data_IF_473614482617
#
_entry.id   IF_473614482617
#
_cell.length_a   1.000
_cell.length_b   1.000
_cell.length_c   1.000
_cell.angle_alpha   90.00
_cell.angle_beta   90.00
_cell.angle_gamma   90.00
#
_symmetry.space_group_name_H-M   'P 1'
#
loop_
_entity.id
_entity.type
_entity.pdbx_description
1 polymer ?
#
# COMPACT_ATOMS: atom_id res chain seq x y z
N UNK A 1 13.61 8.77 2.32
CA UNK A 1 13.62 7.39 1.92
C UNK A 1 12.49 6.81 1.47
N UNK A 2 11.50 6.94 1.97
CA UNK A 2 10.42 5.73 1.58
C UNK A 2 9.88 5.85 0.24
N UNK A 3 9.30 7.16 0.05
CA UNK A 3 8.99 7.59 -1.42
C UNK A 3 9.79 7.05 -2.63
N UNK A 4 11.13 6.35 -2.31
CA UNK A 4 11.81 5.85 -3.17
C UNK A 4 11.90 4.13 -3.36
N UNK A 5 11.78 3.65 -1.81
CA UNK A 5 11.11 2.47 -1.25
C UNK A 5 9.82 2.22 -2.36
N UNK A 6 9.25 2.65 -2.25
CA UNK A 6 7.99 2.90 -2.69
C UNK A 6 7.57 2.69 -3.96
N UNK A 7 8.55 3.42 -4.81
CA UNK A 7 7.76 4.21 -6.29
C UNK A 7 7.24 5.42 -6.00
N UNK A 8 6.76 5.97 -4.88
CA UNK A 8 5.64 6.74 -4.85
C UNK A 8 5.46 8.05 -5.09
N UNK A 9 4.69 9.14 -5.11
CA UNK A 9 4.19 10.07 -5.66
C UNK A 9 4.53 10.84 -4.60
N UNK A 10 4.88 12.07 -4.46
CA UNK A 10 5.27 13.18 -3.43
C UNK A 10 3.90 13.10 -2.47
N UNK A 11 2.66 13.25 -2.66
CA UNK A 11 1.85 13.76 -2.57
C UNK A 11 1.25 12.45 -1.33
N UNK A 12 2.03 11.49 -1.66
CA UNK A 12 1.34 10.78 -0.50
C UNK A 12 1.71 10.63 0.72
N UNK A 13 0.94 10.29 1.26
CA UNK A 13 0.54 10.54 3.20
C UNK A 13 1.89 9.85 3.72
N UNK A 14 2.47 10.30 4.51
CA UNK A 14 3.41 9.70 5.43
C UNK A 14 3.11 8.38 6.11
N UNK A 15 1.84 8.13 6.48
CA UNK A 15 1.46 7.06 7.28
C UNK A 15 0.96 6.29 5.82
N UNK A 16 0.65 6.27 4.71
CA UNK A 16 0.68 5.50 3.72
C UNK A 16 1.62 5.01 3.08
N UNK A 17 3.08 6.01 2.99
CA UNK A 17 4.59 5.33 2.77
C UNK A 17 4.91 4.43 3.80
N UNK A 18 4.40 4.70 5.69
CA UNK A 18 4.85 3.72 6.28
C UNK A 18 4.73 2.31 5.98
N UNK A 19 3.24 2.32 5.78
CA UNK A 19 2.42 0.78 5.43
C UNK A 19 3.15 0.02 4.13
N UNK A 20 3.20 0.98 3.02
CA UNK A 20 3.68 0.71 1.97
C UNK A 20 5.39 -0.30 2.07
N UNK A 21 6.40 0.88 2.96
CA UNK A 21 6.80 0.64 2.95
C UNK A 21 7.61 -0.88 4.31
N UNK A 22 6.46 -1.08 4.78
CA UNK A 22 6.67 -1.75 5.76
C UNK A 22 7.69 -1.50 6.75
N UNK A 23 7.90 0.19 7.21
CA UNK A 23 8.65 0.77 8.25
C UNK A 23 7.82 1.47 9.10
N UNK A 24 7.60 1.27 10.23
CA UNK A 24 6.99 1.72 11.23
C UNK A 24 7.23 3.69 11.00
N UNK A 25 6.14 4.63 11.70
CA UNK A 25 6.51 5.63 11.88
C UNK A 25 7.46 5.91 12.71
N UNK A 26 8.63 7.20 12.74
CA UNK A 26 9.96 6.90 13.16
C UNK A 26 9.80 7.53 14.91
N UNK A 27 8.72 8.24 14.94
CA UNK A 27 8.30 8.37 16.45
C UNK A 27 8.27 6.87 17.54
N UNK A 28 7.59 6.63 17.20
CA UNK A 28 7.47 5.01 17.31
C UNK A 28 8.76 3.95 17.53
N UNK A 29 9.78 4.25 16.36
CA UNK A 29 10.94 3.60 16.17
C UNK A 29 11.93 4.48 17.44
N UNK A 30 11.69 5.23 17.17
CA UNK A 30 12.65 5.81 18.44
C UNK A 30 11.49 5.75 20.15
N UNK A 31 10.42 5.00 20.25
CA UNK A 31 10.32 4.91 21.92
C UNK A 31 10.47 3.30 21.43
N UNK A 32 10.28 2.73 20.73
CA UNK A 32 11.06 1.23 20.31
C UNK A 32 12.71 0.90 21.33
N UNK A 33 13.18 1.73 20.88
CA UNK A 33 14.71 2.42 21.12
C UNK A 33 14.69 2.70 23.05
N UNK A 34 14.55 3.50 22.82
CA UNK A 34 13.90 4.49 24.26
C UNK A 34 13.62 3.28 25.42
N UNK A 35 12.75 2.58 25.01
CA UNK A 35 12.12 1.02 25.97
C UNK A 35 13.33 0.23 25.81
N UNK A 36 14.27 -0.49 25.26
CA UNK A 36 14.84 -1.17 25.28
C UNK A 36 16.30 -0.67 26.01
N UNK A 37 16.27 0.57 25.69
CA UNK A 37 18.21 1.42 26.08
C UNK A 37 17.37 1.96 28.35
N UNK A 38 16.24 1.86 28.28
CA UNK A 38 15.76 2.43 29.60
C UNK A 38 16.30 0.91 30.38
N UNK A 39 15.48 -0.19 30.03
CA UNK A 39 15.39 -1.37 30.53
C UNK A 39 16.89 -1.96 30.79
N UNK A 40 17.85 -1.54 29.42
CA UNK A 40 19.32 -2.04 29.45
C UNK A 40 19.97 -1.63 30.36
N UNK A 41 19.56 -0.02 31.23
CA UNK A 41 20.03 0.52 32.17
C UNK A 41 19.64 0.34 33.41
N UNK A 42 18.31 -0.22 33.50
CA UNK A 42 18.01 -0.90 34.58
C UNK A 42 18.62 -2.46 34.97
N UNK A 43 18.49 -3.35 34.10
CA UNK A 43 19.05 -4.66 34.20
C UNK A 43 20.93 -4.72 34.37
N UNK A 44 21.43 -3.54 34.07
CA UNK A 44 23.43 -3.29 34.31
C UNK A 44 23.36 -2.63 36.19
N UNK A 45 21.70 -1.78 36.69
CA UNK A 45 22.09 -1.84 37.90
C UNK A 45 21.73 -2.97 38.69
N UNK A 46 21.59 -4.34 38.41
CA UNK A 46 20.95 -5.64 38.89
C UNK A 46 21.59 -6.72 38.71
N UNK A 47 23.45 -6.29 39.12
CA UNK A 47 23.97 -7.87 38.36
C UNK A 47 23.89 -8.04 39.49
N UNK A 48 22.97 -9.85 39.41
CA UNK A 48 23.07 -10.98 39.05
C UNK A 48 21.53 -11.45 38.63
N UNK A 49 21.93 -11.91 37.04
CA UNK A 49 21.46 -13.15 36.68
C UNK A 49 21.52 -12.36 34.78
N UNK A 50 22.07 -14.12 34.42
CA UNK A 50 22.48 -14.29 33.03
C UNK A 50 21.01 -14.22 32.02
N UNK A 51 19.96 -13.38 31.92
CA UNK A 51 18.85 -13.46 31.28
C UNK A 51 19.64 -13.29 29.93
N UNK A 52 19.05 -14.42 28.86
CA UNK A 52 19.24 -13.80 27.52
C UNK A 52 19.01 -13.00 26.74
N UNK A 53 19.33 -12.04 26.25
CA UNK A 53 18.96 -10.66 25.55
C UNK A 53 18.20 -11.09 24.35
N UNK A 54 17.68 -11.71 23.92
CA UNK A 54 16.86 -12.47 23.20
C UNK A 54 15.05 -12.16 23.29
N UNK A 55 14.81 -12.34 24.32
CA UNK A 55 13.49 -12.16 25.02
C UNK A 55 13.10 -11.03 25.13
N UNK A 56 14.24 -9.61 25.11
CA UNK A 56 13.39 -8.52 25.54
C UNK A 56 13.44 -7.55 23.78
N UNK A 57 13.92 -7.47 22.84
CA UNK A 57 14.09 -7.33 21.68
C UNK A 57 12.63 -7.89 21.37
N UNK A 58 11.71 -8.96 21.34
CA UNK A 58 10.50 -9.13 21.40
C UNK A 58 9.46 -8.34 21.44
N UNK A 59 9.44 -7.49 22.90
CA UNK A 59 8.43 -6.97 23.77
C UNK A 59 8.41 -5.78 23.69
N UNK A 60 9.36 -5.27 22.80
CA UNK A 60 9.41 -3.64 22.47
C UNK A 60 9.07 -3.86 21.11
N UNK A 61 9.65 -4.73 20.42
CA UNK A 61 8.62 -4.65 18.94
C UNK A 61 7.04 -5.35 18.84
N UNK A 62 6.87 -5.68 19.78
CA UNK A 62 5.55 -6.49 19.89
C UNK A 62 4.48 -4.94 20.17
N UNK A 63 5.18 -4.09 21.12
CA UNK A 63 4.47 -2.87 21.42
C UNK A 63 4.27 -1.86 20.53
N UNK A 64 5.41 -1.84 19.92
CA UNK A 64 5.36 -1.44 19.03
C UNK A 64 4.60 -1.36 17.71
N UNK A 65 4.63 -2.69 17.14
CA UNK A 65 3.05 -3.57 15.97
C UNK A 65 1.93 -2.66 16.73
N UNK A 66 1.81 -2.92 17.55
CA UNK A 66 0.30 -2.74 18.54
C UNK A 66 0.09 -1.05 18.28
N UNK A 67 1.03 -0.78 18.92
CA UNK A 67 0.59 0.71 18.89
C UNK A 67 0.44 1.16 16.86
N UNK A 68 1.22 0.84 16.04
CA UNK A 68 0.98 1.20 15.08
C UNK A 68 0.00 0.45 14.67
N UNK A 69 -0.53 -0.65 14.45
CA UNK A 69 -1.62 -1.14 14.04
C UNK A 69 -2.61 -0.34 14.83
N UNK A 70 -2.97 0.15 15.97
CA UNK A 70 -3.64 1.27 16.40
C UNK A 70 -3.93 2.02 15.61
N UNK A 71 -2.78 3.12 15.44
CA UNK A 71 -2.49 4.42 14.78
C UNK A 71 -3.07 4.12 13.12
N UNK A 72 -2.84 3.55 12.77
CA UNK A 72 -3.18 3.21 11.53
C UNK A 72 -4.57 2.60 11.54
N UNK A 73 -5.36 1.87 12.40
CA UNK A 73 -7.36 1.99 12.08
C UNK A 73 -7.21 3.30 12.37
N UNK A 74 -6.61 4.29 13.37
CA UNK A 74 -7.50 5.27 13.31
C UNK A 74 -7.26 6.93 12.46
N UNK A 75 -5.86 6.43 11.78
CA UNK A 75 -5.90 7.51 11.03
C UNK A 75 -6.99 7.98 10.02
N UNK A 76 -7.08 9.18 9.98
CA UNK A 76 -8.18 10.05 9.00
C UNK A 76 -8.00 9.92 7.26
N UNK A 77 -6.02 10.14 6.92
CA UNK A 77 -5.55 10.05 6.13
C UNK A 77 -5.15 8.81 5.24
N UNK A 78 -5.26 8.30 4.14
CA UNK A 78 -4.97 7.43 3.06
C UNK A 78 -5.84 6.47 3.42
N UNK A 79 -7.38 6.82 3.60
CA UNK A 79 -8.95 6.13 3.98
C UNK A 79 -8.69 4.71 2.75
N UNK A 80 -8.42 5.00 1.47
CA UNK A 80 -8.45 4.08 0.48
C UNK A 80 -7.19 3.32 0.61
N UNK A 81 -5.68 3.39 1.07
CA UNK A 81 -5.26 2.20 1.55
C UNK A 81 -5.44 1.32 3.08
N UNK A 82 -5.93 2.05 3.58
CA UNK A 82 -6.10 1.62 4.69
C UNK A 82 -7.46 0.54 4.30
N UNK A 83 -8.59 1.02 3.87
CA UNK A 83 -9.41 -0.32 3.32
C UNK A 83 -9.34 -1.40 2.63
N UNK A 84 -7.66 -1.18 1.94
CA UNK A 84 -6.84 -2.26 1.10
C UNK A 84 -6.52 -3.16 1.87
N UNK A 85 -5.43 -2.47 2.99
CA UNK A 85 -4.39 -3.23 3.66
C UNK A 85 -5.02 -2.96 5.43
N UNK A 86 -6.30 -3.83 5.75
CA UNK A 86 -6.55 -3.46 7.30
C UNK A 86 -5.71 -4.48 8.19
N UNK A 87 -5.15 -5.03 7.77
CA UNK A 87 -3.86 -6.16 8.49
C UNK A 87 -2.71 -5.56 8.82
N UNK A 88 -2.50 -4.84 9.35
CA UNK A 88 -0.78 -4.23 8.76
C UNK A 88 0.10 -5.39 9.21
N UNK A 89 -0.10 -6.16 10.32
CA UNK A 89 0.82 -7.19 10.74
C UNK A 89 1.11 -8.60 9.81
N UNK A 90 -0.12 -8.58 9.70
CA UNK A 90 0.46 -9.65 7.62
C UNK A 90 0.57 -8.96 6.66
N UNK A 91 0.41 -7.74 6.56
CA UNK A 91 0.97 -7.27 5.41
C UNK A 91 2.70 -6.86 5.83
N UNK A 92 2.77 -6.68 6.58
CA UNK A 92 4.05 -5.98 7.23
C UNK A 92 5.37 -7.65 7.25
N UNK A 93 4.56 -8.80 7.72
CA UNK A 93 4.73 -10.14 7.74
C UNK A 93 5.16 -10.75 6.72
N UNK A 94 4.57 -10.46 5.76
CA UNK A 94 4.57 -11.40 3.74
C UNK A 94 6.11 -11.94 3.99
N UNK A 95 6.62 -12.51 3.33
CA UNK A 95 7.52 -13.11 2.76
C UNK A 95 8.26 -12.97 1.50
N UNK A 96 6.92 -12.02 0.81
CA UNK A 96 7.33 -12.47 -0.85
C UNK A 96 6.41 -11.21 -1.52
N UNK A 97 6.43 -10.72 -2.65
CA UNK A 97 5.76 -9.46 -2.82
C UNK A 97 6.37 -8.06 -2.78
N UNK A 98 7.06 -7.56 -3.31
CA UNK A 98 7.60 -5.92 -3.32
C UNK A 98 6.57 -4.97 -4.07
N UNK A 99 6.46 -3.95 -3.44
CA UNK A 99 5.35 -2.94 -4.13
C UNK A 99 6.45 -1.96 -4.97
N UNK A 100 6.44 -2.24 -6.52
CA UNK A 100 6.71 -1.58 -7.48
C UNK A 100 5.42 -0.57 -7.75
N UNK A 101 6.21 0.29 -8.77
CA UNK A 101 5.79 1.53 -9.14
C UNK A 101 4.22 1.92 -9.48
N UNK A 102 3.60 0.64 -9.93
CA UNK A 102 2.46 0.40 -10.65
C UNK A 102 1.52 -0.59 -9.24
N UNK A 103 2.00 -0.84 -8.94
CA UNK A 103 1.28 -1.65 -7.65
C UNK A 103 1.18 -0.40 -6.44
N UNK A 104 2.10 0.57 -6.40
CA UNK A 104 2.11 1.63 -5.06
C UNK A 104 1.17 2.85 -5.59
N UNK A 105 0.68 2.74 -7.15
CA UNK A 105 -0.17 3.79 -7.45
C UNK A 105 -1.57 3.63 -6.91
N UNK A 106 -1.76 1.96 -7.47
CA UNK A 106 -2.80 1.30 -6.90
C UNK A 106 -3.23 1.83 -5.19
N UNK A 107 -2.37 1.20 -4.32
CA UNK A 107 -2.23 1.03 -3.30
C UNK A 107 -2.89 2.19 -2.27
N UNK A 108 -2.14 3.33 -3.44
CA UNK A 108 -2.16 4.85 -3.04
C UNK A 108 -3.67 5.86 -3.66
N UNK A 109 -4.38 5.04 -4.24
CA UNK A 109 -5.01 6.16 -5.09
C UNK A 109 -4.39 7.31 -6.05
N UNK A 110 -2.87 7.14 -6.26
CA UNK A 110 -2.40 8.12 -7.12
C UNK A 110 -1.77 7.66 -8.70
N UNK A 111 -1.70 8.30 -9.20
CA UNK A 111 -1.41 8.35 -10.67
C UNK A 111 -2.49 8.58 -11.68
N UNK A 112 -2.65 7.72 -12.98
CA UNK A 112 -3.19 7.89 -13.93
C UNK A 112 -4.43 7.87 -13.84
N UNK A 113 -5.09 7.98 -12.45
CA UNK A 113 -7.00 8.27 -12.40
C UNK A 113 -6.94 9.47 -12.23
N UNK A 114 -8.31 9.37 -13.05
CA UNK A 114 -9.20 10.58 -13.52
C UNK A 114 -9.41 11.60 -12.28
N UNK A 115 -9.56 11.17 -11.08
CA UNK A 115 -9.64 11.85 -9.71
C UNK A 115 -8.23 12.48 -8.70
N UNK A 116 -7.10 11.45 -8.78
CA UNK A 116 -6.00 12.18 -8.75
C UNK A 116 -5.62 13.14 -9.58
N UNK A 117 -5.61 12.95 -10.81
CA UNK A 117 -5.04 14.29 -12.08
C UNK A 117 -5.84 15.13 -11.65
N UNK A 118 -7.51 15.07 -11.88
CA UNK A 118 -8.19 16.19 -11.25
C UNK A 118 -7.14 17.15 -10.01
N UNK A 119 -7.12 16.28 -9.49
CA UNK A 119 -7.05 16.78 -7.26
C UNK A 119 -5.19 17.69 -7.86
N UNK A 120 -4.59 17.28 -8.60
CA UNK A 120 -3.68 17.76 -8.83
C UNK A 120 -3.53 18.76 -9.87
N UNK A 121 -4.75 19.18 -10.51
CA UNK A 121 -4.73 20.61 -11.83
C UNK A 121 -4.36 20.02 -12.68
N UNK A 122 -4.36 18.61 -13.22
CA UNK A 122 -3.69 18.39 -14.57
C UNK A 122 -4.61 17.85 -15.37
N UNK A 123 -6.00 17.55 -15.37
CA UNK A 123 -7.23 17.71 -15.67
C UNK A 123 -8.75 18.22 -14.81
N UNK A 124 -9.79 18.98 -16.05
CA UNK A 124 -10.54 19.61 -15.33
C UNK A 124 -11.90 18.45 -14.64
N UNK A 125 -11.31 17.17 -15.58
CA UNK A 125 -12.83 16.37 -15.31
C UNK A 125 -12.33 14.93 -14.55
N UNK A 126 -12.53 14.40 -13.88
CA UNK A 126 -12.39 12.85 -12.95
C UNK A 126 -13.27 11.77 -13.71
N UNK A 127 -14.10 12.04 -14.94
CA UNK A 127 -14.90 10.66 -14.97
C UNK A 127 -13.75 9.95 -16.09
N UNK A 128 -14.24 8.67 -16.04
CA UNK A 128 -13.62 7.96 -16.74
C UNK A 128 -14.21 8.00 -18.20
N UNK A 129 -13.00 7.69 -19.19
CA UNK A 129 -12.96 7.83 -20.32
C UNK A 129 -13.22 6.81 -21.35
N UNK A 130 -13.48 5.72 -20.60
CA UNK A 130 -13.74 4.27 -21.22
C UNK A 130 -15.69 4.31 -21.21
N UNK A 131 -16.41 4.84 -19.70
CA UNK A 131 -17.19 4.58 -19.47
C UNK A 131 -18.02 5.82 -19.69
N UNK A 132 -17.91 6.29 -20.75
CA UNK A 132 -19.15 7.24 -21.49
C UNK A 132 -19.09 8.38 -20.52
N UNK A 133 -18.10 9.17 -19.90
CA UNK A 133 -17.90 9.98 -18.75
C UNK A 133 -19.50 9.63 -17.29
N UNK A 134 -20.01 8.76 -17.16
CA UNK A 134 -20.87 8.01 -16.65
C UNK A 134 -20.83 8.20 -15.30
N UNK A 135 -19.28 8.49 -14.89
CA UNK A 135 -18.39 7.45 -13.17
C UNK A 135 -17.45 8.36 -13.40
N UNK A 136 -17.26 8.76 -12.06
CA UNK A 136 -15.66 9.21 -11.47
C UNK A 136 -14.51 8.10 -11.78
N UNK A 137 -13.61 8.25 -12.46
CA UNK A 137 -12.69 7.32 -12.18
C UNK A 137 -11.61 7.73 -11.40
N UNK A 138 -11.63 7.02 -10.22
CA UNK A 138 -10.98 6.58 -8.74
C UNK A 138 -9.98 5.52 -9.20
N UNK A 139 -8.82 5.21 -8.32
CA UNK A 139 -8.29 3.46 -8.17
C UNK A 139 -9.29 2.37 -8.28
N UNK A 140 -10.66 2.10 -7.20
CA UNK A 140 -11.41 1.59 -7.28
C UNK A 140 -12.50 1.31 -8.75
N UNK A 141 -12.53 2.13 -8.96
CA UNK A 141 -13.21 2.44 -10.69
C UNK A 141 -12.17 1.64 -11.64
N UNK A 142 -11.70 2.17 -11.71
CA UNK A 142 -10.39 1.99 -13.04
C UNK A 142 -9.68 0.24 -12.21
N UNK A 143 -9.03 -0.04 -11.54
CA UNK A 143 -9.21 -1.54 -11.58
C UNK A 143 -10.08 -2.90 -11.41
N UNK A 144 -11.22 -2.09 -10.67
CA UNK A 144 -12.19 -3.44 -10.33
C UNK A 144 -13.70 -3.34 -11.30
N UNK A 145 -14.10 -2.21 -12.06
CA UNK A 145 -15.16 -1.61 -12.22
C UNK A 145 -15.46 -1.58 -13.82
N UNK A 146 -14.03 -1.06 -14.07
CA UNK A 146 -13.96 -0.17 -15.38
C UNK A 146 -14.16 -1.47 -16.38
N UNK A 147 -15.22 -0.93 -17.58
CA UNK A 147 -15.63 -2.47 -18.80
C UNK A 147 -14.23 -2.31 -19.51
N UNK A 148 -13.55 -1.33 -19.68
CA UNK A 148 -12.29 -1.48 -20.46
C UNK A 148 -11.50 -2.89 -19.77
N UNK A 149 -10.98 -2.88 -18.73
CA UNK A 149 -10.36 -3.88 -18.45
C UNK A 149 -10.89 -5.32 -17.94
N UNK A 150 -12.12 -5.51 -18.19
CA UNK A 150 -13.07 -6.77 -18.00
C UNK A 150 -12.05 -7.81 -18.54
N UNK A 151 -12.03 -8.00 -19.53
CA UNK A 151 -10.94 -9.35 -20.09
C UNK A 151 -9.39 -9.18 -19.22
N UNK A 152 -8.67 -8.56 -18.77
CA UNK A 152 -7.37 -8.65 -18.12
C UNK A 152 -7.99 -8.90 -16.83
N UNK A 153 -9.32 -8.38 -15.96
CA UNK A 153 -9.81 -9.33 -14.70
C UNK A 153 -10.10 -10.32 -14.70
N UNK A 154 -10.69 -10.79 -15.86
CA UNK A 154 -11.68 -12.20 -16.04
C UNK A 154 -10.26 -12.90 -15.87
N UNK A 155 -9.31 -12.83 -17.14
CA UNK A 155 -8.08 -14.01 -17.13
C UNK A 155 -6.96 -14.15 -15.87
N UNK A 156 -7.05 -12.54 -14.71
CA UNK A 156 -6.96 -12.87 -13.52
C UNK A 156 -7.80 -13.81 -12.53
N UNK A 157 -8.86 -13.38 -12.92
CA UNK A 157 -10.19 -14.25 -12.01
C UNK A 157 -10.26 -16.01 -12.05
N UNK A 158 -10.07 -16.49 -13.29
CA UNK A 158 -9.91 -17.70 -13.97
C UNK A 158 -8.43 -18.22 -13.38
N UNK A 159 -7.49 -17.64 -13.36
CA UNK A 159 -6.41 -18.11 -12.42
C UNK A 159 -6.18 -18.34 -11.25
N UNK A 160 -6.79 -17.29 -10.38
CA UNK A 160 -7.12 -17.09 -9.26
C UNK A 160 -8.51 -18.20 -8.52
N UNK A 161 -9.21 -18.71 -9.55
CA UNK A 161 -10.54 -19.35 -9.45
C UNK A 161 -11.44 -18.31 -8.29
N UNK A 162 -11.14 -17.39 -8.55
CA UNK A 162 -12.01 -16.44 -7.13
C UNK A 162 -12.22 -15.03 -7.87
N UNK A 163 -13.25 -14.57 -7.94
CA UNK A 163 -13.25 -12.82 -8.27
C UNK A 163 -12.40 -11.99 -7.58
N UNK A 164 -11.79 -10.86 -8.23
CA UNK A 164 -11.08 -9.80 -7.51
C UNK A 164 -11.57 -8.57 -7.39
N UNK A 165 -11.68 -8.30 -5.98
CA UNK A 165 -11.82 -6.65 -5.55
C UNK A 165 -11.23 -6.24 -4.69
N UNK A 166 -11.93 -4.79 -4.05
CA UNK A 166 -10.95 -3.74 -3.63
C UNK A 166 -10.36 -4.43 -1.95
N UNK A 167 -11.66 -5.37 -1.71
CA UNK A 167 -11.71 -5.82 -0.20
C UNK A 167 -11.37 -7.36 -0.32
N UNK A 168 -10.78 -7.88 -1.31
CA UNK A 168 -9.89 -9.28 -1.37
C UNK A 168 -8.80 -9.34 -1.90
N UNK A 169 -8.29 -8.41 -2.38
CA UNK A 169 -7.16 -8.00 -3.17
C UNK A 169 -6.27 -8.40 -2.50
N UNK A 170 -5.72 -7.44 -1.16
CA UNK A 170 -4.61 -7.57 -1.12
C UNK A 170 -4.43 -9.14 0.39
N UNK A 171 -5.32 -9.69 0.80
CA UNK A 171 -5.81 -10.70 1.49
C UNK A 171 -5.06 -12.40 0.29
N UNK A 172 -5.41 -11.90 -1.32
CA UNK A 172 -5.31 -13.02 -1.43
C UNK A 172 -3.64 -12.62 -2.60
N UNK A 173 -3.21 -11.45 -2.01
CA UNK A 173 -1.75 -11.41 -2.87
C UNK A 173 -0.98 -11.84 -1.70
N UNK A 174 -1.45 -11.93 0.04
CA UNK A 174 -0.37 -12.34 0.71
C UNK A 174 -0.46 -13.33 0.98
N UNK A 175 -1.45 -14.27 0.67
CA UNK A 175 -1.70 -15.93 0.57
C UNK A 175 -0.80 -16.57 0.46
N UNK A 176 0.13 -16.18 -0.74
CA UNK A 176 0.90 -16.70 -1.49
C UNK A 176 1.20 -16.62 -3.05
N UNK A 177 2.53 -16.43 -3.31
CA UNK A 177 3.22 -16.21 -4.49
C UNK A 177 2.68 -16.21 -5.69
N UNK A 178 2.20 -16.96 -6.01
CA UNK A 178 1.19 -17.00 -7.23
C UNK A 178 -0.03 -16.06 -7.22
N UNK A 179 -0.93 -15.77 -6.55
CA UNK A 179 -1.76 -14.84 -5.56
C UNK A 179 -1.22 -13.55 -5.56
N UNK A 180 -0.21 -12.85 -5.27
CA UNK A 180 0.80 -11.89 -5.67
C UNK A 180 1.13 -11.46 -6.88
N UNK A 181 1.72 -12.46 -7.96
CA UNK A 181 2.25 -12.51 -9.32
C UNK A 181 1.00 -12.29 -10.11
N UNK A 182 -0.03 -13.08 -10.33
CA UNK A 182 -1.40 -12.74 -10.84
C UNK A 182 -1.76 -11.81 -10.66
N UNK A 183 -2.31 -10.98 -9.33
CA UNK A 183 -2.70 -9.76 -9.35
C UNK A 183 -1.74 -8.82 -9.49
N UNK A 184 0.00 -8.58 -9.52
CA UNK A 184 0.77 -7.55 -10.35
C UNK A 184 0.50 -7.38 -11.20
N UNK A 185 0.30 -8.51 -11.97
CA UNK A 185 0.19 -8.86 -13.85
C UNK A 185 -0.91 -7.58 -14.31
N UNK A 186 -1.84 -8.19 -13.32
CA UNK A 186 -2.93 -7.56 -13.88
C UNK A 186 -2.73 -6.12 -13.55
N UNK A 187 -2.99 -5.62 -12.73
CA UNK A 187 -2.32 -4.27 -12.11
C UNK A 187 -1.21 -4.03 -13.17
N UNK A 188 -0.68 -4.25 -13.39
CA UNK A 188 0.53 -3.43 -14.08
C UNK A 188 0.33 -3.39 -15.36
N UNK A 189 -0.65 -4.41 -16.01
CA UNK A 189 -1.27 -4.22 -17.06
C UNK A 189 -1.79 -3.28 -17.19
N UNK A 190 -2.98 -3.17 -16.66
CA UNK A 190 -4.12 -2.02 -16.96
C UNK A 190 -3.32 -0.52 -16.32
N UNK A 191 -2.57 -0.15 -15.37
CA UNK A 191 -1.71 0.59 -15.03
C UNK A 191 -0.42 1.22 -16.14
N UNK A 192 -0.05 0.41 -16.87
CA UNK A 192 1.12 0.76 -18.17
C UNK A 192 -0.04 1.55 -18.71
N UNK A 193 -1.26 0.42 -19.33
CA UNK A 193 -1.77 1.51 -21.14
C UNK A 193 -2.67 2.50 -20.18
N UNK A 194 -3.07 2.88 -18.78
CA UNK A 194 -3.32 3.87 -18.77
C UNK A 194 -2.43 5.52 -18.48
N UNK A 195 -1.33 4.81 -18.21
CA UNK A 195 -0.25 5.96 -18.06
C UNK A 195 0.23 6.06 -19.33
N UNK A 196 -0.11 5.28 -20.76
CA UNK A 196 0.93 5.81 -21.71
C UNK A 196 -0.76 6.16 -22.35
N UNK A 197 -1.99 6.36 -22.10
CA UNK A 197 -2.79 7.34 -22.63
C UNK A 197 -2.82 8.62 -21.82
N UNK A 198 -2.60 8.58 -20.71
CA UNK A 198 -2.24 9.86 -19.97
C UNK A 198 -1.26 10.97 -20.80
N UNK A 199 -0.14 9.93 -21.07
CA UNK A 199 1.40 10.65 -21.77
C UNK A 199 0.94 11.41 -22.85
N UNK A 200 0.15 10.13 -24.00
CA UNK A 200 -0.55 10.52 -25.49
C UNK A 200 -1.33 11.82 -25.00
N UNK A 201 -1.92 12.25 -24.45
CA UNK A 201 -2.94 13.16 -24.55
C UNK A 201 -2.58 14.62 -24.37
N UNK A 202 -1.37 14.47 -22.89
CA UNK A 202 -0.70 15.56 -22.13
C UNK A 202 0.30 15.66 -23.88
N UNK A 203 1.03 14.51 -24.46
CA UNK A 203 1.96 15.37 -25.52
C UNK A 203 0.18 16.07 -26.79
N UNK A 204 -0.73 15.37 -26.73
CA UNK A 204 -1.99 15.98 -28.03
C UNK A 204 -1.87 17.83 -27.62
N UNK A 205 -2.16 17.83 -26.36
CA UNK A 205 -2.62 19.33 -25.74
C UNK A 205 -0.89 20.40 -25.37
N UNK A 206 -0.44 20.00 -25.75
CA UNK A 206 0.97 20.82 -25.70
C UNK A 206 1.57 21.10 -27.56
#
# INVERSE_FOLDING_TARGET
MLLRVCCAYRTVSGEALCVLAGVPPLDLLAEERLQEWKKRKKERVRESSLAPLVTCKGKARKALMQAWCERWRQTEKAAWTRRLIPNLTEWVGRGHGEVNHYTSQVLTGHGSFGAYLKRIGKIECSVCWYCEGRVEEDAEHAIFDCHRWTRVREECEVKLWKRVNADNMIETMIENEEGWTAIERMLVTIMKAKCEYEREREREKG
#
